data_IF_161877747702
#
_entry.id   IF_161877747702
#
_cell.length_a   1.000
_cell.length_b   1.000
_cell.length_c   1.000
_cell.angle_alpha   90.00
_cell.angle_beta   90.00
_cell.angle_gamma   90.00
#
_symmetry.space_group_name_H-M   'P 1'
#
loop_
_entity.id
_entity.type
_entity.pdbx_description
1 polymer ?
#
# COMPACT_ATOMS: atom_id res chain seq x y z
N UNK A 1 -6.15 33.13 17.95
CA UNK A 1 -7.31 32.77 16.50
C UNK A 1 -6.65 32.32 15.00
N UNK A 2 -5.75 32.81 14.47
CA UNK A 2 -4.96 32.13 13.86
C UNK A 2 -3.91 30.86 13.76
N UNK A 3 -4.13 30.45 14.92
CA UNK A 3 -3.72 28.91 15.16
C UNK A 3 -4.96 27.82 15.11
N UNK A 4 -6.03 28.10 15.65
CA UNK A 4 -7.04 27.53 15.60
C UNK A 4 -7.66 27.21 13.85
N UNK A 5 -7.70 28.56 13.16
CA UNK A 5 -7.80 28.25 11.41
C UNK A 5 -7.12 27.37 10.89
N UNK A 6 -5.91 27.96 11.42
CA UNK A 6 -4.73 27.24 10.63
C UNK A 6 -4.91 25.19 10.90
N UNK A 7 -4.80 24.92 12.34
CA UNK A 7 -5.50 23.86 12.86
C UNK A 7 -6.70 23.23 11.58
N UNK A 8 -7.73 23.91 11.69
CA UNK A 8 -8.82 23.62 10.91
C UNK A 8 -8.75 23.49 9.59
N UNK A 9 -7.83 24.65 8.78
CA UNK A 9 -7.26 24.56 7.45
C UNK A 9 -6.88 23.27 6.97
N UNK A 10 -5.86 22.62 8.08
CA UNK A 10 -5.00 21.51 8.01
C UNK A 10 -5.68 20.16 7.96
N UNK A 11 -6.88 19.86 8.82
CA UNK A 11 -7.64 19.05 8.88
C UNK A 11 -8.35 19.12 7.83
N UNK A 12 -9.02 19.93 7.49
CA UNK A 12 -9.84 19.75 5.95
C UNK A 12 -8.95 19.51 4.83
N UNK A 13 -7.68 19.84 4.53
CA UNK A 13 -6.64 19.00 3.79
C UNK A 13 -6.73 17.58 3.82
N UNK A 14 -6.07 17.44 5.09
CA UNK A 14 -6.43 15.87 5.15
C UNK A 14 -7.49 15.15 5.05
N UNK A 15 -8.60 15.63 5.43
CA UNK A 15 -10.08 14.78 4.89
C UNK A 15 -9.84 14.57 3.60
N UNK A 16 -9.49 15.66 2.68
CA UNK A 16 -10.18 15.75 1.38
C UNK A 16 -8.67 14.68 0.68
N UNK A 17 -7.39 14.85 1.22
CA UNK A 17 -6.36 13.31 0.70
C UNK A 17 -7.10 12.06 1.03
N UNK A 18 -7.11 12.08 2.35
CA UNK A 18 -8.06 10.71 2.82
C UNK A 18 -9.07 10.21 1.79
N UNK A 19 -9.92 11.10 1.80
CA UNK A 19 -11.18 11.07 0.87
C UNK A 19 -10.80 10.24 -0.73
N UNK A 20 -10.02 11.01 -0.90
CA UNK A 20 -8.95 11.31 -2.31
C UNK A 20 -8.78 9.76 -2.55
N UNK A 21 -8.15 9.41 -1.75
CA UNK A 21 -6.92 8.27 -1.54
C UNK A 21 -7.66 6.85 -1.86
N UNK A 22 -8.82 6.80 -0.77
CA UNK A 22 -10.49 5.74 -0.33
C UNK A 22 -10.52 5.49 -1.63
N UNK A 23 -11.13 6.94 -2.29
CA UNK A 23 -11.48 6.48 -3.99
C UNK A 23 -10.61 5.64 -4.70
N UNK A 24 -9.32 5.96 -4.60
CA UNK A 24 -8.21 5.41 -5.50
C UNK A 24 -8.11 3.90 -5.28
N UNK A 25 -8.36 3.90 -3.77
CA UNK A 25 -8.29 2.40 -3.57
C UNK A 25 -9.80 1.54 -3.97
N UNK A 26 -10.64 2.19 -3.89
CA UNK A 26 -11.83 1.23 -4.66
C UNK A 26 -12.03 1.47 -5.72
N UNK A 27 -11.01 1.65 -6.69
CA UNK A 27 -10.77 1.39 -8.05
C UNK A 27 -10.09 0.56 -8.67
N UNK A 28 -9.43 -0.32 -7.70
CA UNK A 28 -8.59 -1.28 -7.81
C UNK A 28 -9.18 -2.76 -7.47
N UNK A 29 -10.34 -3.13 -8.43
CA UNK A 29 -11.22 -3.94 -8.56
C UNK A 29 -10.39 -5.68 -8.26
N UNK A 30 -9.45 -6.01 -8.82
CA UNK A 30 -8.98 -7.28 -9.36
C UNK A 30 -7.14 -6.67 -8.67
N UNK A 31 -6.65 -8.18 -8.03
CA UNK A 31 -5.41 -7.82 -7.34
C UNK A 31 -4.45 -9.19 -7.11
N UNK A 32 -3.70 -9.47 -7.57
CA UNK A 32 -3.24 -10.91 -6.84
C UNK A 32 -1.48 -10.82 -6.23
N UNK A 33 -1.88 -11.25 -5.30
CA UNK A 33 -0.87 -11.22 -4.14
C UNK A 33 0.31 -12.83 -4.69
N UNK A 34 1.47 -12.16 -4.95
CA UNK A 34 2.45 -13.07 -4.97
C UNK A 34 3.71 -12.43 -5.47
N UNK A 35 5.15 -13.27 -6.19
CA UNK A 35 6.07 -13.17 -7.09
C UNK A 35 5.82 -13.62 -8.39
N UNK A 36 6.28 -13.02 -9.19
CA UNK A 36 6.50 -13.74 -10.50
C UNK A 36 8.27 -13.76 -11.13
N UNK A 37 8.20 -14.91 -11.38
CA UNK A 37 9.76 -15.08 -11.49
C UNK A 37 10.22 -15.82 -12.50
N UNK A 38 11.13 -15.49 -13.58
CA UNK A 38 11.55 -16.79 -14.64
C UNK A 38 12.12 -18.16 -14.05
N UNK A 39 12.18 -19.11 -14.73
CA UNK A 39 12.57 -20.28 -14.40
C UNK A 39 13.01 -20.91 -15.61
N UNK A 40 14.29 -21.78 -15.11
CA UNK A 40 14.66 -22.23 -16.64
C UNK A 40 14.99 -23.66 -15.98
N UNK A 41 15.02 -24.79 -16.80
CA UNK A 41 15.03 -26.14 -16.19
C UNK A 41 15.43 -26.76 -17.77
N UNK A 42 15.81 -28.04 -17.54
CA UNK A 42 16.16 -29.30 -18.19
C UNK A 42 14.83 -29.94 -19.00
N UNK A 43 15.42 -30.30 -19.89
CA UNK A 43 14.08 -31.20 -21.06
C UNK A 43 13.66 -33.01 -20.79
N UNK A 44 15.03 -33.44 -19.68
CA UNK A 44 15.02 -34.81 -19.76
C UNK A 44 15.52 -35.61 -20.75
N UNK A 45 15.65 -34.72 -21.75
CA UNK A 45 16.84 -35.70 -23.13
C UNK A 45 17.95 -36.05 -23.12
N UNK A 46 18.35 -37.20 -22.74
CA UNK A 46 20.47 -37.74 -23.07
C UNK A 46 21.06 -36.56 -23.75
N UNK A 47 20.71 -36.58 -24.84
CA UNK A 47 21.74 -35.67 -26.36
C UNK A 47 21.47 -34.46 -26.18
N UNK A 48 19.88 -33.89 -25.12
CA UNK A 48 20.25 -32.55 -25.28
C UNK A 48 21.26 -31.10 -24.84
N UNK A 49 21.51 -30.44 -25.51
CA UNK A 49 22.29 -29.78 -24.83
C UNK A 49 21.96 -28.25 -23.75
N UNK A 50 21.09 -28.62 -23.08
CA UNK A 50 20.64 -28.09 -21.77
C UNK A 50 21.04 -28.54 -20.92
N UNK A 51 21.49 -29.94 -21.27
CA UNK A 51 22.46 -31.04 -19.77
C UNK A 51 23.57 -30.09 -19.46
N UNK A 52 24.24 -29.77 -20.47
CA UNK A 52 25.94 -29.03 -20.32
C UNK A 52 26.16 -27.12 -20.71
N UNK A 53 24.82 -27.15 -21.19
CA UNK A 53 25.19 -24.71 -21.68
C UNK A 53 23.76 -25.10 -21.18
N UNK A 54 23.11 -23.82 -22.05
CA UNK A 54 21.79 -23.00 -21.71
C UNK A 54 20.36 -23.59 -21.26
N UNK A 55 20.04 -23.56 -20.03
CA UNK A 55 18.84 -24.17 -19.74
C UNK A 55 17.44 -23.82 -20.68
N UNK A 56 17.05 -24.74 -21.04
CA UNK A 56 15.02 -23.97 -21.57
C UNK A 56 14.67 -23.44 -20.75
N UNK A 57 13.79 -22.49 -21.36
CA UNK A 57 12.89 -21.17 -20.49
C UNK A 57 13.28 -19.71 -21.39
N UNK A 58 13.08 -18.74 -20.91
CA UNK A 58 12.25 -18.85 -19.64
C UNK A 58 11.09 -19.38 -19.01
N UNK A 59 10.94 -19.84 -18.50
CA UNK A 59 9.20 -20.01 -17.97
C UNK A 59 9.07 -19.37 -16.79
N UNK A 60 7.49 -18.42 -17.41
CA UNK A 60 7.51 -17.53 -16.13
C UNK A 60 6.60 -18.51 -14.69
N UNK A 61 6.67 -17.97 -13.89
CA UNK A 61 6.57 -18.84 -12.59
C UNK A 61 5.74 -17.56 -11.88
N UNK A 62 4.40 -18.19 -11.28
CA UNK A 62 3.50 -17.51 -10.09
C UNK A 62 3.89 -18.08 -9.06
N UNK A 63 4.43 -17.25 -8.27
CA UNK A 63 4.17 -18.54 -6.87
C UNK A 63 2.72 -17.12 -6.03
N UNK A 64 2.02 -17.87 -5.43
CA UNK A 64 1.04 -17.20 -4.56
C UNK A 64 1.51 -17.98 -3.11
N UNK A 65 1.62 -17.07 -2.25
CA UNK A 65 1.42 -17.67 -0.84
C UNK A 65 -0.08 -17.02 0.14
N UNK A 66 -1.14 -18.08 0.40
CA UNK A 66 -1.80 -18.08 1.19
C UNK A 66 -2.23 -19.17 2.07
N UNK A 67 -2.24 -18.22 3.52
CA UNK A 67 -2.24 -19.01 4.55
C UNK A 67 -1.18 -20.44 4.88
N UNK A 68 -0.18 -19.74 4.69
CA UNK A 68 1.08 -20.78 4.76
C UNK A 68 1.55 -22.07 3.95
N UNK A 69 0.39 -22.49 2.56
CA UNK A 69 1.07 -23.05 1.70
C UNK A 69 0.98 -22.21 0.56
N UNK A 70 2.25 -22.21 -0.38
CA UNK A 70 2.51 -21.82 -1.32
C UNK A 70 1.89 -22.76 -2.74
N UNK A 71 1.38 -22.09 -3.69
CA UNK A 71 0.92 -22.60 -4.82
C UNK A 71 1.90 -21.97 -6.43
N UNK A 72 2.17 -22.97 -6.82
CA UNK A 72 3.36 -22.28 -8.10
C UNK A 72 2.25 -22.55 -9.52
N UNK A 73 2.17 -21.52 -10.31
CA UNK A 73 1.67 -21.61 -11.60
C UNK A 73 2.61 -20.96 -12.75
N UNK A 74 2.56 -22.01 -13.36
CA UNK A 74 3.44 -21.91 -15.18
C UNK A 74 2.37 -20.67 -15.69
N UNK A 75 3.06 -20.15 -16.14
CA UNK A 75 1.97 -18.72 -17.23
C UNK A 75 2.67 -18.73 -18.42
N UNK A 76 1.67 -18.17 -19.34
CA UNK A 76 2.00 -17.90 -20.60
C UNK A 76 2.30 -16.14 -21.18
N UNK A 77 2.95 -15.97 -22.30
CA UNK A 77 3.11 -14.36 -22.44
C UNK A 77 1.83 -13.76 -21.97
N UNK A 78 0.78 -13.85 -22.33
CA UNK A 78 -0.39 -13.25 -22.14
C UNK A 78 -1.05 -13.32 -20.39
N UNK A 79 -0.87 -14.25 -19.92
CA UNK A 79 -1.02 -14.46 -18.79
C UNK A 79 0.04 -13.76 -17.74
N UNK A 80 1.17 -13.72 -18.32
CA UNK A 80 2.82 -12.82 -17.79
C UNK A 80 2.27 -11.63 -17.61
N UNK A 81 1.68 -11.21 -18.34
CA UNK A 81 1.67 -9.54 -19.00
C UNK A 81 0.05 -9.15 -17.78
N UNK A 82 -1.29 -9.89 -17.90
CA UNK A 82 -2.12 -9.41 -17.05
C UNK A 82 -1.60 -9.79 -15.21
N UNK A 83 -0.93 -11.16 -14.97
CA UNK A 83 -0.26 -10.75 -13.84
C UNK A 83 0.64 -9.94 -13.07
N UNK A 84 1.44 -9.29 -14.19
CA UNK A 84 2.09 -8.44 -13.64
C UNK A 84 1.55 -7.32 -13.90
N UNK A 85 0.37 -6.33 -13.86
CA UNK A 85 -0.97 -5.84 -13.64
C UNK A 85 -1.36 -5.71 -12.57
N UNK A 86 -1.87 -7.38 -12.03
CA UNK A 86 -2.47 -7.80 -11.27
C UNK A 86 -1.91 -7.42 -9.62
N UNK A 87 -0.28 -7.75 -9.73
CA UNK A 87 0.45 -7.74 -8.81
C UNK A 87 1.07 -5.94 -8.42
N UNK A 88 0.72 -5.00 -9.39
CA UNK A 88 0.86 -3.91 -9.22
C UNK A 88 0.27 -3.43 -8.50
N UNK A 89 -1.33 -3.94 -9.06
CA UNK A 89 -2.47 -3.17 -7.96
C UNK A 89 -2.38 -3.27 -6.77
N UNK A 90 -1.97 -4.98 -6.34
CA UNK A 90 -1.95 -5.45 -5.15
C UNK A 90 -0.91 -4.55 -4.43
N UNK A 91 0.72 -4.23 -5.28
CA UNK A 91 1.48 -3.32 -4.38
C UNK A 91 0.94 -2.02 -4.13
N UNK A 92 0.37 -1.18 -5.44
CA UNK A 92 -0.18 -0.45 -4.99
C UNK A 92 -0.97 0.22 -3.71
N UNK A 93 -1.77 -0.75 -3.59
CA UNK A 93 -2.91 -1.08 -3.04
C UNK A 93 -2.58 -0.88 -1.48
N UNK A 94 -1.45 -2.07 -1.19
CA UNK A 94 -0.76 -2.11 -0.02
C UNK A 94 0.33 -0.71 0.51
N UNK A 95 0.62 -0.33 -0.68
CA UNK A 95 0.81 1.50 -0.27
C UNK A 95 0.41 2.47 0.27
N UNK A 96 -1.09 2.12 -0.31
CA UNK A 96 -2.17 3.25 -0.65
C UNK A 96 -2.61 3.13 1.04
N UNK A 97 -2.66 1.68 1.30
CA UNK A 97 -3.36 1.33 2.79
C UNK A 97 -2.08 2.14 3.80
N UNK A 98 -0.95 1.74 3.62
CA UNK A 98 0.37 2.66 4.52
C UNK A 98 -0.07 3.95 5.19
N UNK A 99 -0.21 4.79 3.49
CA UNK A 99 -0.16 6.09 3.54
C UNK A 99 -1.90 6.43 4.04
N UNK A 100 -2.69 6.11 3.78
CA UNK A 100 -4.11 6.20 4.76
C UNK A 100 -3.88 5.80 6.29
N UNK A 101 -3.04 5.22 6.73
CA UNK A 101 -2.90 5.19 7.94
C UNK A 101 -1.98 6.35 8.45
N UNK A 102 -1.20 6.82 7.90
CA UNK A 102 -0.51 7.86 8.25
C UNK A 102 -1.43 9.25 8.38
N UNK A 103 -2.03 9.91 7.63
CA UNK A 103 -3.01 10.62 7.37
C UNK A 103 -4.15 10.40 8.09
N UNK A 104 -4.39 8.90 8.92
CA UNK A 104 -5.07 8.72 9.92
C UNK A 104 -4.67 8.96 11.08
N UNK A 105 -3.63 8.85 11.32
CA UNK A 105 -2.89 9.17 12.36
C UNK A 105 -2.32 10.98 12.48
N UNK A 106 -2.24 11.48 11.44
CA UNK A 106 -1.95 12.83 11.38
C UNK A 106 -3.46 13.61 11.91
N UNK A 107 -4.44 13.23 11.04
CA UNK A 107 -5.68 13.72 11.82
C UNK A 107 -6.07 13.65 13.07
N UNK A 108 -5.53 12.71 13.94
CA UNK A 108 -5.73 12.22 15.52
C UNK A 108 -4.71 13.29 16.07
N UNK A 109 -3.46 13.70 15.47
CA UNK A 109 -2.34 14.38 16.47
C UNK A 109 -3.07 15.83 15.78
N UNK A 110 -3.94 16.33 14.41
CA UNK A 110 -4.26 17.66 14.56
C UNK A 110 -5.74 17.95 15.43
N UNK A 111 -6.35 17.12 16.00
CA UNK A 111 -7.67 17.25 16.57
C UNK A 111 -7.10 17.17 18.17
N UNK A 112 -5.79 16.27 18.70
CA UNK A 112 -5.81 16.73 19.48
C UNK A 112 -4.84 18.31 19.97
N UNK A 113 -4.36 18.56 19.39
CA UNK A 113 -3.97 19.56 19.11
C UNK A 113 -4.99 20.78 19.36
N UNK A 114 -5.88 20.74 18.50
CA UNK A 114 -6.79 21.83 18.30
C UNK A 114 -7.91 21.64 19.36
N UNK A 115 -7.90 20.56 20.04
CA UNK A 115 -8.16 20.28 21.52
C UNK A 115 -8.30 21.18 22.66
N UNK A 116 -6.39 21.01 22.72
CA UNK A 116 -5.35 21.51 23.93
C UNK A 116 -5.47 22.90 23.82
N UNK A 117 -5.93 23.35 22.46
CA UNK A 117 -5.78 25.15 22.00
C UNK A 117 -7.13 25.64 22.37
N UNK A 118 -8.08 25.07 22.34
CA UNK A 118 -9.38 25.33 22.73
C UNK A 118 -9.56 25.27 24.66
N UNK A 119 -9.30 24.28 24.70
CA UNK A 119 -9.09 24.32 26.31
C UNK A 119 -7.82 25.47 27.42
N UNK A 120 -6.87 25.43 26.71
CA UNK A 120 -6.35 26.52 26.77
C UNK A 120 -6.60 28.27 27.04
N UNK A 121 -7.48 28.71 25.76
CA UNK A 121 -8.30 29.67 25.26
C UNK A 121 -9.50 29.48 26.29
N UNK A 122 -10.25 28.50 26.81
CA UNK A 122 -11.05 28.44 27.73
C UNK A 122 -10.76 29.20 29.11
N UNK A 123 -9.16 28.39 29.24
CA UNK A 123 -8.66 28.96 30.78
C UNK A 123 -8.72 30.35 31.08
N UNK A 124 -7.65 30.77 29.79
CA UNK A 124 -7.83 32.71 29.79
C UNK A 124 -8.66 32.74 29.48
N UNK A 125 -9.99 32.68 29.15
CA UNK A 125 -10.70 33.88 29.17
C UNK A 125 -11.81 33.50 30.77
N UNK A 126 -11.46 32.54 31.26
CA UNK A 126 -12.18 32.46 32.97
C UNK A 126 -11.00 32.83 33.65
N UNK A 127 -9.64 33.58 33.51
CA UNK A 127 -9.02 34.00 34.63
C UNK A 127 -8.09 32.87 35.16
N UNK A 128 -8.20 31.32 34.93
CA UNK A 128 -7.66 30.19 35.45
C UNK A 128 -6.13 30.62 34.66
N UNK A 129 -5.23 30.78 35.51
CA UNK A 129 -3.89 30.18 35.04
C UNK A 129 -3.62 28.47 34.93
N UNK A 130 -3.45 28.43 33.22
CA UNK A 130 -3.32 27.15 33.29
C UNK A 130 -1.69 26.82 33.73
N UNK A 131 -1.10 26.96 34.51
CA UNK A 131 -0.26 26.34 35.50
C UNK A 131 -0.08 24.95 34.80
N UNK A 132 0.74 24.38 33.73
CA UNK A 132 1.05 23.39 33.42
C UNK A 132 2.65 23.51 32.79
#
# INVERSE_FOLDING_TARGET
>A
MADLETIRRQVRARLREQGTLVRLLLRQREQLQGSLFPRYGLCGKPTCGCRTGRRHGPYYVLSSRSAGRGAFAYLDAGEVTRARGLLSHHREFRRGLARLRKINAELVTLLRRYQQAVIRRGGERMGISSHA
#
